data_IF_237735547555
#
_entry.id   IF_237735547555
#
_cell.length_a   1.000
_cell.length_b   1.000
_cell.length_c   1.000
_cell.angle_alpha   90.00
_cell.angle_beta   90.00
_cell.angle_gamma   90.00
#
_symmetry.space_group_name_H-M   'P 1'
#
loop_
_entity.id
_entity.type
_entity.pdbx_description
1 polymer ?
#
# COMPACT_ATOMS: atom_id res chain seq x y z
N UNK A 1 -30.95 -53.78 -11.29
CA UNK A 1 -30.76 -52.40 -10.34
C UNK A 1 -29.20 -52.34 -10.75
N UNK A 2 -28.22 -51.78 -10.71
CA UNK A 2 -27.31 -51.19 -10.42
C UNK A 2 -27.22 -49.95 -9.51
N UNK A 3 -27.13 -49.75 -7.97
CA UNK A 3 -27.22 -48.43 -7.23
C UNK A 3 -25.89 -48.18 -7.25
N UNK A 4 -25.09 -47.05 -8.40
CA UNK A 4 -24.42 -46.57 -8.01
C UNK A 4 -24.37 -45.25 -7.23
N UNK A 5 -23.44 -45.92 -6.04
CA UNK A 5 -23.08 -44.54 -5.11
C UNK A 5 -22.51 -43.21 -5.46
N UNK A 6 -23.41 -42.52 -5.72
CA UNK A 6 -22.93 -41.08 -6.66
C UNK A 6 -21.95 -40.29 -5.22
N UNK A 7 -20.69 -40.41 -5.68
CA UNK A 7 -19.35 -39.95 -4.64
C UNK A 7 -19.99 -38.55 -4.95
N UNK A 8 -20.62 -37.39 -4.17
CA UNK A 8 -20.22 -35.83 -4.61
C UNK A 8 -19.36 -35.21 -3.79
N UNK A 9 -18.45 -35.46 -5.30
CA UNK A 9 -17.72 -34.24 -4.44
C UNK A 9 -18.39 -33.01 -4.09
N UNK A 10 -18.19 -32.24 -3.02
CA UNK A 10 -18.52 -30.89 -2.71
C UNK A 10 -17.44 -29.78 -3.00
N UNK A 11 -17.75 -29.35 -4.48
CA UNK A 11 -16.92 -28.75 -4.88
C UNK A 11 -16.89 -26.99 -4.06
N UNK A 12 -16.40 -27.06 -2.64
CA UNK A 12 -16.68 -26.23 -2.09
C UNK A 12 -15.94 -25.05 -3.24
N UNK A 13 -16.30 -24.23 -3.46
CA UNK A 13 -15.91 -22.85 -4.39
C UNK A 13 -15.59 -21.91 -2.71
N UNK A 14 -14.28 -22.04 -2.12
CA UNK A 14 -13.79 -20.93 -1.88
C UNK A 14 -13.85 -19.45 -1.74
N UNK A 15 -14.64 -18.76 -2.21
CA UNK A 15 -14.76 -17.55 -2.40
C UNK A 15 -13.71 -17.09 -1.79
N UNK A 16 -12.23 -16.81 -2.19
CA UNK A 16 -11.48 -15.70 -1.61
C UNK A 16 -11.16 -14.62 -1.57
N UNK A 17 -11.63 -14.02 -0.56
CA UNK A 17 -12.07 -12.80 -0.17
C UNK A 17 -11.14 -11.80 -1.11
N UNK A 18 -10.92 -11.13 -1.87
CA UNK A 18 -9.52 -10.44 -2.61
C UNK A 18 -9.63 -9.51 -1.86
N UNK A 19 -8.44 -8.96 -1.29
CA UNK A 19 -7.91 -7.75 -0.64
C UNK A 19 -8.25 -6.91 -1.31
N UNK A 20 -8.97 -5.55 -0.81
CA UNK A 20 -9.26 -4.32 -1.84
C UNK A 20 -8.32 -3.27 -0.87
N UNK A 21 -7.47 -2.65 -1.68
CA UNK A 21 -6.41 -1.54 -1.53
C UNK A 21 -7.06 -0.37 -1.93
N UNK A 22 -6.67 0.90 -1.45
CA UNK A 22 -6.59 2.25 -2.22
C UNK A 22 -5.41 1.98 -3.24
N UNK A 23 -5.03 2.60 -4.63
CA UNK A 23 -4.36 2.23 -5.36
C UNK A 23 -4.20 3.65 -6.19
N UNK A 24 -2.88 4.04 -7.02
CA UNK A 24 -2.86 5.21 -7.87
C UNK A 24 -1.70 5.85 -7.17
N UNK A 25 -1.22 6.99 -7.92
CA UNK A 25 -0.53 8.16 -7.39
C UNK A 25 -1.08 9.60 -6.98
N UNK A 26 -0.32 10.13 -6.45
CA UNK A 26 -0.72 11.61 -5.73
C UNK A 26 0.91 12.29 -5.98
N UNK A 27 1.03 13.76 -6.55
CA UNK A 27 2.22 14.40 -7.00
C UNK A 27 2.21 15.37 -6.28
N UNK A 28 2.80 16.78 -5.78
CA UNK A 28 3.29 17.77 -5.62
C UNK A 28 4.67 17.97 -6.46
N UNK A 29 4.24 18.72 -7.43
CA UNK A 29 5.60 19.44 -8.29
C UNK A 29 5.26 20.96 -8.45
N UNK A 30 6.14 21.84 -7.55
CA UNK A 30 6.31 23.24 -8.05
C UNK A 30 4.54 24.06 -7.21
N UNK A 31 4.50 23.37 -6.27
CA UNK A 31 2.90 23.95 -5.88
C UNK A 31 1.69 23.42 -6.82
N UNK A 32 1.78 22.64 -7.82
CA UNK A 32 0.61 22.16 -8.60
C UNK A 32 0.46 20.64 -7.42
N UNK A 33 -0.88 20.28 -7.47
CA UNK A 33 -1.36 18.81 -7.08
C UNK A 33 -1.71 18.36 -7.55
N UNK A 34 -1.40 16.88 -8.20
CA UNK A 34 -2.01 16.01 -8.94
C UNK A 34 -2.41 14.81 -8.38
N UNK A 35 -3.77 14.48 -8.38
CA UNK A 35 -4.13 13.24 -7.13
C UNK A 35 -5.11 12.47 -8.03
N UNK A 36 -4.75 11.01 -7.82
CA UNK A 36 -5.63 10.53 -8.61
C UNK A 36 -5.25 8.77 -7.88
N UNK A 37 -6.18 8.55 -5.97
CA UNK A 37 -6.66 7.20 -5.73
C UNK A 37 -7.64 6.98 -5.79
N UNK A 38 -7.98 5.38 -6.31
CA UNK A 38 -9.03 5.16 -6.53
C UNK A 38 -8.78 3.62 -5.73
N UNK A 39 -10.07 2.76 -5.30
CA UNK A 39 -10.27 1.39 -4.61
C UNK A 39 -10.03 0.51 -5.95
N UNK A 40 -9.06 -0.24 -5.73
CA UNK A 40 -8.82 -1.57 -6.52
C UNK A 40 -8.42 -3.05 -6.20
N UNK A 41 -9.02 -3.96 -6.48
CA UNK A 41 -8.75 -5.25 -5.95
C UNK A 41 -7.34 -5.93 -5.96
N UNK A 42 -6.91 -6.49 -5.15
CA UNK A 42 -5.45 -6.56 -5.44
C UNK A 42 -5.32 -8.31 -6.23
N UNK A 43 -4.65 -8.23 -6.68
CA UNK A 43 -3.69 -9.88 -7.69
C UNK A 43 -3.73 -10.97 -6.71
N UNK A 44 -3.88 -12.24 -7.21
CA UNK A 44 -3.52 -13.14 -6.72
C UNK A 44 -2.35 -13.38 -6.01
N UNK A 45 -1.93 -13.53 -4.85
CA UNK A 45 -0.55 -13.23 -4.14
C UNK A 45 -0.25 -12.04 -2.99
N UNK A 46 -1.21 -10.89 -3.35
CA UNK A 46 -0.58 -9.74 -2.72
C UNK A 46 -1.84 -9.77 -1.46
N UNK A 47 -1.12 -9.86 -0.73
CA UNK A 47 -1.76 -10.11 1.42
C UNK A 47 -1.76 -8.25 1.84
N UNK A 48 -1.23 -7.35 1.47
CA UNK A 48 -1.11 -6.09 2.11
C UNK A 48 -1.50 -4.73 1.01
N UNK A 49 -1.91 -3.73 1.94
CA UNK A 49 -1.82 -2.50 1.33
C UNK A 49 -0.70 -2.10 1.39
N UNK A 50 -0.09 -1.01 0.49
CA UNK A 50 0.70 0.16 0.63
C UNK A 50 0.99 1.19 0.25
N UNK A 51 1.60 2.22 1.17
CA UNK A 51 2.19 3.29 0.69
C UNK A 51 3.93 3.74 0.66
N UNK A 52 3.77 4.47 -0.82
CA UNK A 52 5.38 4.31 -0.89
C UNK A 52 5.56 6.20 -0.94
N UNK A 53 6.50 6.89 -0.21
CA UNK A 53 6.02 8.38 -0.53
C UNK A 53 7.78 8.82 -0.53
N UNK A 54 7.70 9.32 -1.72
CA UNK A 54 9.10 9.93 -1.91
C UNK A 54 9.35 11.39 -1.51
N UNK A 55 9.56 12.15 -0.98
CA UNK A 55 10.54 13.58 -0.69
C UNK A 55 11.48 14.03 -1.05
N UNK A 56 11.63 14.97 -2.10
CA UNK A 56 13.33 15.51 -2.46
C UNK A 56 13.30 16.82 -1.38
N UNK A 57 14.56 17.54 -1.38
CA UNK A 57 15.45 18.43 -0.78
C UNK A 57 14.08 20.22 -0.72
N UNK A 58 13.21 20.03 -2.13
CA UNK A 58 12.69 20.83 -2.18
C UNK A 58 11.17 21.10 -1.92
N UNK A 59 10.77 19.79 -1.19
CA UNK A 59 9.58 19.65 -0.19
C UNK A 59 8.80 19.17 -1.50
N UNK A 60 8.99 18.69 -2.69
CA UNK A 60 8.27 18.01 -3.91
C UNK A 60 8.05 16.83 -3.26
N UNK A 61 7.35 15.90 -3.83
CA UNK A 61 6.72 14.75 -2.80
C UNK A 61 5.83 13.86 -4.21
N UNK A 62 6.03 12.67 -3.98
CA UNK A 62 5.02 11.74 -4.42
C UNK A 62 4.94 10.14 -3.72
N UNK A 63 3.67 10.60 -3.59
CA UNK A 63 2.66 9.57 -2.85
C UNK A 63 1.94 8.13 -4.11
N UNK A 64 2.78 7.24 -4.05
CA UNK A 64 2.44 6.00 -4.17
C UNK A 64 1.43 5.12 -3.50
N UNK A 65 0.26 4.52 -3.51
CA UNK A 65 -0.70 3.34 -2.80
C UNK A 65 -1.04 2.30 -3.87
N UNK A 66 -0.90 1.15 -3.46
CA UNK A 66 -1.30 0.11 -4.20
C UNK A 66 -1.45 -1.07 -2.87
N UNK A 67 -1.39 -2.46 -3.93
CA UNK A 67 -1.35 -3.80 -2.96
C UNK A 67 0.03 -4.33 -2.86
N UNK A 68 0.54 -4.98 -1.57
CA UNK A 68 1.98 -5.49 -1.64
C UNK A 68 1.50 -6.92 -1.63
N UNK A 69 2.68 -7.73 -1.48
CA UNK A 69 2.77 -9.26 -0.99
C UNK A 69 2.99 -9.19 0.48
N UNK A 70 4.33 -8.65 0.29
CA UNK A 70 4.58 -8.47 1.83
C UNK A 70 4.76 -7.76 2.90
N UNK A 71 4.34 -7.56 4.25
CA UNK A 71 4.67 -6.02 5.14
C UNK A 71 5.64 -6.92 5.75
N UNK A 72 6.84 -6.11 5.71
CA UNK A 72 8.07 -6.39 6.67
C UNK A 72 7.59 -6.02 7.85
N UNK A 73 6.63 -5.02 8.20
CA UNK A 73 6.46 -4.79 9.68
C UNK A 73 4.86 -5.40 9.50
N UNK A 74 4.48 -6.41 10.44
CA UNK A 74 3.38 -6.54 10.74
C UNK A 74 2.50 -5.67 11.83
N UNK A 75 3.29 -4.26 12.32
CA UNK A 75 2.44 -3.17 12.57
C UNK A 75 2.23 -2.01 11.74
N UNK A 76 1.87 -1.07 12.11
CA UNK A 76 1.98 0.42 11.09
C UNK A 76 3.09 1.50 11.49
N UNK A 77 4.50 0.48 11.26
CA UNK A 77 5.66 1.41 11.57
C UNK A 77 6.02 1.58 9.95
N UNK A 78 5.90 2.85 9.38
CA UNK A 78 6.64 3.07 8.12
C UNK A 78 8.17 3.06 7.93
N UNK A 79 8.74 2.36 7.54
CA UNK A 79 9.94 2.36 7.59
C UNK A 79 10.53 3.91 6.72
N UNK A 80 11.67 4.14 7.08
CA UNK A 80 12.07 5.30 6.49
C UNK A 80 13.62 5.16 5.99
N UNK A 81 14.21 5.61 4.28
CA UNK A 81 15.19 5.38 3.88
C UNK A 81 15.68 6.49 3.15
N UNK A 82 17.06 7.37 3.61
CA UNK A 82 17.30 8.23 3.31
C UNK A 82 18.68 8.07 1.77
N UNK A 83 18.32 8.45 0.57
CA UNK A 83 18.99 8.42 0.10
C UNK A 83 19.93 9.40 -0.48
N UNK A 84 21.17 9.71 0.16
CA UNK A 84 21.84 11.07 0.46
C UNK A 84 22.63 11.99 -0.90
N UNK A 85 22.71 10.52 -2.45
CA UNK A 85 22.47 11.18 -3.56
C UNK A 85 21.61 11.83 -4.37
N UNK A 86 20.68 12.10 -3.86
CA UNK A 86 19.53 12.75 -4.15
C UNK A 86 18.83 13.82 -3.20
N UNK A 87 19.39 13.67 -2.04
CA UNK A 87 18.94 14.55 -0.94
C UNK A 87 17.22 13.52 -1.22
N UNK A 88 16.99 12.70 -1.18
CA UNK A 88 15.70 12.24 -1.37
C UNK A 88 15.20 11.25 -0.06
N UNK A 89 14.11 11.44 0.68
CA UNK A 89 14.05 10.43 1.47
C UNK A 89 12.61 9.81 1.32
N UNK A 90 12.54 8.42 1.37
CA UNK A 90 11.55 7.50 0.72
C UNK A 90 10.94 7.05 2.36
N UNK A 91 9.76 6.98 2.17
CA UNK A 91 8.88 6.75 3.13
C UNK A 91 8.18 5.01 2.73
N UNK A 92 8.30 4.40 3.26
CA UNK A 92 7.27 3.24 3.40
C UNK A 92 6.05 2.56 3.96
N UNK A 93 5.05 2.58 4.08
CA UNK A 93 4.31 1.95 4.48
C UNK A 93 3.67 1.02 4.89
N UNK A 94 2.78 -0.16 5.49
CA UNK A 94 2.60 -1.18 4.91
C UNK A 94 1.24 -1.02 5.97
N UNK A 95 0.51 -2.36 5.47
CA UNK A 95 -0.67 -2.52 6.51
C UNK A 95 -1.53 -3.84 5.83
N UNK A 96 -1.88 -4.51 6.72
CA UNK A 96 -2.82 -5.85 6.56
C UNK A 96 -4.36 -5.64 6.52
N UNK A 97 -5.12 -5.94 6.15
CA UNK A 97 -6.72 -5.79 5.86
C UNK A 97 -7.15 -4.80 4.79
N UNK A 98 -8.42 -5.13 4.07
CA UNK A 98 -9.39 -4.28 3.48
C UNK A 98 -9.33 -3.03 3.77
N UNK A 99 -8.97 -2.08 2.70
CA UNK A 99 -8.36 -0.67 2.75
C UNK A 99 -8.21 0.22 3.91
N UNK A 100 -7.00 -0.62 4.31
CA UNK A 100 -6.41 -0.04 5.61
C UNK A 100 -5.52 1.28 5.22
N UNK A 101 -5.16 1.64 4.49
CA UNK A 101 -4.15 2.47 3.44
C UNK A 101 -5.32 3.54 3.14
N UNK A 102 -6.89 3.54 3.54
CA UNK A 102 -7.59 4.70 3.63
C UNK A 102 -7.84 5.54 5.08
N UNK A 103 -6.89 5.43 5.76
CA UNK A 103 -6.76 6.37 6.46
C UNK A 103 -5.36 7.38 6.49
N UNK A 104 -4.44 6.76 5.86
CA UNK A 104 -3.72 7.69 5.52
C UNK A 104 -3.38 8.67 5.21
N UNK A 105 -2.99 9.83 5.57
CA UNK A 105 -2.79 11.24 4.94
C UNK A 105 -2.44 11.35 3.72
N UNK A 106 -3.41 12.47 2.74
CA UNK A 106 -2.84 12.91 1.81
C UNK A 106 -1.33 13.48 1.76
N UNK A 107 -0.93 14.25 2.37
CA UNK A 107 0.01 15.10 3.16
C UNK A 107 0.95 13.77 3.76
N UNK A 108 2.15 14.27 3.47
CA UNK A 108 3.18 13.49 3.92
C UNK A 108 3.05 13.53 5.54
N UNK A 109 3.21 13.20 6.45
CA UNK A 109 2.91 14.05 7.68
C UNK A 109 4.41 14.78 8.29
N UNK A 110 4.54 16.00 8.19
CA UNK A 110 5.47 16.68 8.79
C UNK A 110 6.16 15.79 9.57
N UNK A 111 7.67 15.54 9.24
CA UNK A 111 8.66 14.50 10.23
C UNK A 111 8.17 14.79 11.43
N UNK A 112 7.12 14.66 12.60
CA UNK A 112 7.15 14.91 14.12
C UNK A 112 8.03 14.12 14.38
N UNK A 113 8.75 13.55 14.43
CA UNK A 113 9.27 12.57 14.83
C UNK A 113 10.97 11.90 13.96
N UNK A 114 10.61 12.97 12.91
CA UNK A 114 12.40 12.11 12.46
C UNK A 114 13.48 13.23 12.89
N UNK A 115 14.55 12.49 13.59
CA UNK A 115 15.28 12.92 14.08
C UNK A 115 15.87 14.05 13.02
N UNK A 116 16.68 15.61 12.71
CA UNK A 116 16.82 16.20 12.17
C UNK A 116 17.78 16.27 11.32
N UNK A 117 17.84 16.53 9.53
CA UNK A 117 18.38 15.61 8.44
C UNK A 117 19.86 16.55 9.08
N UNK A 118 20.71 15.91 9.05
CA UNK A 118 22.17 16.45 9.50
C UNK A 118 23.00 16.10 8.20
#
# INVERSE_FOLDING_TARGET
FRMRCFLVLLVVMHTVAKLKCYGGKKTKKEGVVDKYFYPQYCEEELYACAQQIFIDSKGDYSIERGCAKYCKAYKPECETTKWDEFETVEIFCCCDGSMCNSKWGDTPAEPTSAPPIV
#
